data_IF_816357263961
#
_entry.id   IF_816357263961
#
_cell.length_a   1.000
_cell.length_b   1.000
_cell.length_c   1.000
_cell.angle_alpha   90.00
_cell.angle_beta   90.00
_cell.angle_gamma   90.00
#
_symmetry.space_group_name_H-M   'P 1'
#
loop_
_entity.id
_entity.type
_entity.pdbx_description
1 polymer ?
#
# COMPACT_ATOMS: atom_id res chain seq x y z
N UNK A 1 1.78 -5.73 -14.92
CA UNK A 1 0.11 -4.21 -14.61
C UNK A 1 1.19 -2.92 -14.81
N UNK A 2 1.28 -2.63 -15.82
CA UNK A 2 1.50 -1.06 -15.94
C UNK A 2 0.90 -0.19 -14.92
N UNK A 3 1.31 0.47 -14.16
CA UNK A 3 1.22 1.24 -12.86
C UNK A 3 0.74 2.66 -12.78
N UNK A 4 1.12 2.89 -14.72
CA UNK A 4 0.43 4.12 -15.15
C UNK A 4 -0.75 4.54 -15.48
N UNK A 5 -1.84 2.73 -15.22
CA UNK A 5 -3.23 3.02 -16.18
C UNK A 5 -4.55 2.52 -14.74
N UNK A 6 -3.40 2.75 -13.24
CA UNK A 6 -4.10 2.72 -11.95
C UNK A 6 -4.91 3.64 -11.51
N UNK A 7 -4.91 5.07 -12.12
CA UNK A 7 -5.79 5.95 -11.45
C UNK A 7 -6.76 6.65 -12.52
N UNK A 8 -7.26 5.86 -13.40
CA UNK A 8 -8.83 6.75 -13.58
C UNK A 8 -9.76 7.33 -12.92
N UNK A 9 -9.66 8.65 -12.91
CA UNK A 9 -10.36 9.91 -12.39
C UNK A 9 -11.71 9.66 -12.46
N UNK A 10 -12.35 8.33 -12.32
CA UNK A 10 -13.92 8.55 -12.11
C UNK A 10 -13.93 8.96 -10.87
N UNK A 11 -14.45 10.64 -11.67
CA UNK A 11 -15.24 11.29 -10.16
C UNK A 11 -16.84 11.33 -10.00
N UNK A 12 -17.15 10.16 -9.90
CA UNK A 12 -18.25 9.76 -9.59
C UNK A 12 -18.35 10.31 -7.90
N UNK A 13 -18.23 11.10 -7.24
CA UNK A 13 -18.04 11.56 -6.22
C UNK A 13 -19.63 11.07 -5.36
N UNK A 14 -19.56 10.16 -4.67
CA UNK A 14 -20.69 9.52 -3.35
C UNK A 14 -21.49 10.54 -3.41
N UNK A 15 -22.41 11.10 -4.01
CA UNK A 15 -23.03 12.61 -3.53
C UNK A 15 -24.36 11.77 -2.21
N UNK A 16 -23.21 11.72 -1.21
CA UNK A 16 -24.66 11.93 0.14
C UNK A 16 -25.14 12.61 0.14
N UNK A 17 -26.11 12.47 0.27
CA UNK A 17 -27.17 13.33 0.38
C UNK A 17 -27.43 14.29 1.68
N UNK A 18 -26.65 15.47 1.97
CA UNK A 18 -26.24 15.62 3.36
C UNK A 18 -27.84 15.59 4.56
N UNK A 19 -28.97 15.49 3.71
CA UNK A 19 -30.16 15.88 4.52
C UNK A 19 -30.73 13.92 4.94
N UNK A 20 -29.92 12.91 4.81
CA UNK A 20 -30.67 11.45 4.99
C UNK A 20 -30.09 11.30 6.13
N UNK A 21 -31.12 11.45 7.35
CA UNK A 21 -31.00 11.13 8.88
C UNK A 21 -30.48 9.72 8.83
N UNK A 22 -30.57 9.23 8.08
CA UNK A 22 -29.55 7.85 8.17
C UNK A 22 -27.82 7.81 8.47
N UNK A 23 -27.35 8.86 7.49
CA UNK A 23 -25.67 9.05 7.58
C UNK A 23 -25.27 10.42 7.95
N UNK A 24 -26.07 10.71 8.97
CA UNK A 24 -26.14 12.00 9.76
C UNK A 24 -24.52 11.65 10.72
N UNK A 25 -24.18 10.01 11.17
CA UNK A 25 -22.94 9.76 12.26
C UNK A 25 -22.08 9.70 11.32
N UNK A 26 -22.34 8.82 9.71
CA UNK A 26 -20.97 8.23 9.36
C UNK A 26 -20.15 8.88 9.07
N UNK A 27 -19.85 10.11 9.29
CA UNK A 27 -17.95 10.69 8.65
C UNK A 27 -17.86 10.53 10.29
N UNK A 28 -18.26 10.49 11.33
CA UNK A 28 -17.65 10.55 12.54
C UNK A 28 -17.16 9.12 12.76
N UNK A 29 -17.83 8.39 12.46
CA UNK A 29 -17.40 6.93 12.81
C UNK A 29 -16.06 6.67 11.15
N UNK A 30 -16.55 6.97 10.43
CA UNK A 30 -15.15 6.52 9.26
C UNK A 30 -13.87 7.44 10.09
N UNK A 31 -14.15 8.65 10.40
CA UNK A 31 -12.68 9.53 10.87
C UNK A 31 -12.21 8.06 12.31
N UNK A 32 -12.95 8.02 12.92
CA UNK A 32 -12.15 7.27 14.34
C UNK A 32 -11.47 5.98 13.60
N UNK A 33 -11.70 4.78 12.78
CA UNK A 33 -11.02 4.40 11.81
C UNK A 33 -9.98 4.52 11.12
N UNK A 34 -10.18 5.80 10.39
CA UNK A 34 -9.36 6.00 9.35
C UNK A 34 -7.56 6.14 9.93
N UNK A 35 -6.46 5.53 9.24
CA UNK A 35 -5.50 5.33 9.87
C UNK A 35 -4.39 6.70 10.06
N UNK A 36 -4.48 7.14 11.32
CA UNK A 36 -3.98 8.71 11.53
C UNK A 36 -2.05 8.77 11.39
N UNK A 37 -1.34 7.54 11.39
CA UNK A 37 0.14 7.25 11.50
C UNK A 37 0.69 8.46 10.86
N UNK A 38 1.70 8.92 11.00
CA UNK A 38 2.36 9.91 10.15
C UNK A 38 3.52 8.85 8.93
N UNK A 39 3.76 7.50 9.11
CA UNK A 39 4.75 6.39 8.82
C UNK A 39 3.76 6.43 6.97
N UNK A 40 2.87 6.49 7.03
CA UNK A 40 2.00 6.63 5.62
C UNK A 40 2.05 7.81 5.05
N UNK A 41 2.49 7.53 3.61
CA UNK A 41 2.22 8.79 2.55
C UNK A 41 0.58 9.50 2.88
N UNK A 42 0.85 11.19 2.91
CA UNK A 42 -0.43 11.80 2.88
C UNK A 42 -1.52 11.31 2.04
N UNK A 43 -0.85 11.40 0.70
CA UNK A 43 -1.37 11.24 -0.92
C UNK A 43 -1.94 9.79 -0.73
N UNK A 44 -0.77 8.99 -0.40
CA UNK A 44 -1.71 7.89 -0.38
C UNK A 44 -3.24 7.33 0.64
N UNK A 45 -3.19 7.88 1.90
CA UNK A 45 -4.17 7.79 2.96
C UNK A 45 -5.04 8.65 2.00
N UNK A 46 -4.90 9.73 1.52
CA UNK A 46 -6.49 10.31 0.75
C UNK A 46 -6.97 9.57 0.07
N UNK A 47 -6.38 8.72 -0.68
CA UNK A 47 -6.81 7.91 -2.03
C UNK A 47 -7.39 6.71 -0.85
N UNK A 48 -6.68 5.96 -0.39
CA UNK A 48 -7.61 4.75 0.63
C UNK A 48 -8.78 5.30 0.98
N UNK A 49 -8.40 6.28 1.78
CA UNK A 49 -9.87 7.16 2.49
C UNK A 49 -11.01 6.90 1.86
N UNK A 50 -11.22 7.25 0.40
CA UNK A 50 -12.51 7.23 -0.53
C UNK A 50 -12.73 5.68 -0.05
N UNK A 51 -11.82 4.62 0.22
CA UNK A 51 -12.35 3.51 -0.35
C UNK A 51 -13.09 2.30 0.65
N UNK A 52 -12.47 3.06 1.91
CA UNK A 52 -12.27 3.03 3.17
C UNK A 52 -14.60 2.59 3.44
N UNK A 53 -14.73 1.65 4.19
CA UNK A 53 -16.50 1.09 4.04
C UNK A 53 -16.62 0.65 5.72
N UNK A 54 -17.07 1.29 6.26
CA UNK A 54 -16.98 0.23 8.09
C UNK A 54 -18.00 -0.59 8.35
N UNK A 55 -18.49 -0.51 7.67
CA UNK A 55 -19.68 -1.65 7.15
C UNK A 55 -18.72 -3.53 6.64
N UNK A 56 -17.68 -3.32 5.97
CA UNK A 56 -16.76 -4.73 5.46
C UNK A 56 -15.96 -5.52 6.59
N UNK A 57 -15.72 -4.19 7.84
CA UNK A 57 -15.03 -4.65 8.67
C UNK A 57 -13.13 -5.34 8.80
N UNK A 58 -12.60 -5.66 7.69
CA UNK A 58 -11.69 -5.70 7.26
C UNK A 58 -10.70 -4.37 7.28
N UNK A 59 -10.81 -3.34 7.45
CA UNK A 59 -10.27 -2.23 6.90
C UNK A 59 -8.92 -2.32 7.85
N UNK A 60 -9.16 -3.01 9.15
CA UNK A 60 -7.83 -2.79 10.03
C UNK A 60 -7.11 -4.02 9.78
N UNK A 61 -7.21 -4.46 9.18
CA UNK A 61 -5.99 -5.55 8.63
C UNK A 61 -4.82 -4.87 6.85
N UNK A 62 -5.35 -3.78 6.95
CA UNK A 62 -5.06 -3.31 5.19
C UNK A 62 -3.61 -3.35 5.51
N UNK A 63 -3.13 -2.29 7.50
CA UNK A 63 -1.90 -2.42 7.53
C UNK A 63 -0.86 -3.28 7.86
N UNK A 64 -1.77 -4.08 8.52
CA UNK A 64 -0.80 -5.63 8.71
C UNK A 64 -0.33 -5.97 7.58
N UNK A 65 -1.37 -6.40 6.23
CA UNK A 65 -0.91 -6.88 5.14
C UNK A 65 -0.02 -6.53 4.48
N UNK A 66 -0.08 -4.74 4.26
CA UNK A 66 1.60 -3.72 4.14
C UNK A 66 2.49 -4.71 4.31
N UNK A 67 2.53 -4.56 6.19
CA UNK A 67 3.70 -5.07 6.75
C UNK A 67 4.26 -6.40 6.23
N UNK A 68 2.73 -7.21 6.08
CA UNK A 68 3.37 -8.53 6.22
C UNK A 68 4.24 -9.22 4.89
N UNK A 69 3.74 -8.01 3.86
CA UNK A 69 4.17 -8.23 2.15
C UNK A 69 5.63 -7.41 2.31
N UNK A 70 5.54 -6.41 2.88
CA UNK A 70 7.41 -5.88 3.08
C UNK A 70 8.46 -7.02 3.56
N UNK A 71 8.05 -6.98 4.55
CA UNK A 71 8.27 -8.02 5.41
C UNK A 71 9.05 -9.49 4.33
N UNK A 72 8.34 -10.10 4.29
CA UNK A 72 8.13 -11.37 3.36
C UNK A 72 8.65 -11.22 2.36
N UNK A 73 9.06 -10.03 0.99
CA UNK A 73 9.45 -9.73 0.16
C UNK A 73 9.02 -10.58 -1.11
N UNK A 74 7.53 -11.13 -0.79
CA UNK A 74 7.01 -11.42 -1.96
C UNK A 74 6.56 -10.67 -3.22
N UNK A 75 6.94 -11.47 -4.25
CA UNK A 75 6.21 -10.71 -5.54
C UNK A 75 5.10 -10.75 -6.43
N UNK A 76 4.80 -11.74 -5.42
CA UNK A 76 3.15 -12.24 -6.15
C UNK A 76 2.49 -12.79 -4.66
N UNK A 77 1.26 -11.93 -5.08
CA UNK A 77 0.32 -12.63 -4.05
C UNK A 77 -1.25 -12.58 -4.92
N UNK A 78 -1.78 -13.63 -4.51
CA UNK A 78 -3.07 -13.82 -4.49
C UNK A 78 -3.81 -13.52 -4.02
N UNK A 79 -5.25 -12.66 -3.97
CA UNK A 79 -5.97 -12.25 -3.22
C UNK A 79 -7.25 -12.99 -3.18
N UNK A 80 -8.09 -13.66 -2.36
CA UNK A 80 -9.64 -14.25 -2.93
C UNK A 80 -10.68 -13.24 -1.66
N UNK A 81 -11.12 -12.84 -2.77
CA UNK A 81 -12.29 -11.56 -2.37
C UNK A 81 -11.63 -10.13 -1.95
N UNK A 82 -12.04 -9.05 -3.29
CA UNK A 82 -11.01 -7.46 -3.61
C UNK A 82 -11.28 -6.60 -2.84
N UNK A 83 -11.23 -5.89 -2.44
CA UNK A 83 -11.94 -4.41 -1.90
C UNK A 83 -10.49 -3.62 -1.12
N UNK A 84 -10.91 -3.24 -0.35
CA UNK A 84 -10.24 -2.04 0.49
C UNK A 84 -8.87 -2.36 0.83
N UNK A 85 -8.45 -4.06 0.68
CA UNK A 85 -7.18 -4.37 1.44
C UNK A 85 -6.35 -4.70 -0.07
N UNK A 86 -6.82 -4.94 -1.12
CA UNK A 86 -6.18 -5.08 -1.95
C UNK A 86 -5.26 -3.87 -2.43
N UNK A 87 -5.14 -2.43 -2.09
CA UNK A 87 -4.73 -1.27 -2.53
C UNK A 87 -3.35 -1.73 -1.83
N UNK A 88 -3.75 -1.82 0.07
CA UNK A 88 -2.64 -2.09 0.52
C UNK A 88 -1.11 -2.56 0.13
N UNK A 89 -2.27 -4.14 -0.43
CA UNK A 89 -0.60 -4.93 -1.08
C UNK A 89 -0.22 -4.58 -2.16
N UNK A 90 -0.87 -3.93 -2.62
CA UNK A 90 -0.65 -3.19 -4.62
C UNK A 90 0.88 -2.13 -3.76
N UNK A 91 0.39 -1.22 -3.10
CA UNK A 91 0.79 -0.31 -2.32
C UNK A 91 2.53 -0.93 -1.87
N UNK A 92 2.34 -2.12 -1.51
CA UNK A 92 3.15 -2.36 -0.62
C UNK A 92 4.15 -3.53 -1.56
N UNK A 93 3.41 -4.64 -2.88
CA UNK A 93 4.90 -4.84 -3.92
C UNK A 93 5.33 -3.84 -4.34
N UNK A 94 4.79 -2.44 -4.64
CA UNK A 94 5.45 -1.13 -5.81
C UNK A 94 6.49 -1.02 -4.92
N UNK A 95 6.40 -0.62 -3.25
CA UNK A 95 7.57 -0.20 -2.60
C UNK A 95 8.45 -1.62 -2.65
N UNK A 96 8.18 -2.54 -2.28
CA UNK A 96 9.48 -3.78 -2.68
C UNK A 96 10.15 -3.50 -4.16
N UNK A 97 9.41 -3.53 -4.94
CA UNK A 97 10.08 -3.05 -6.21
C UNK A 97 11.18 -1.89 -6.37
N UNK A 98 10.48 -1.00 -6.21
CA UNK A 98 11.08 0.17 -5.87
C UNK A 98 12.33 -0.19 -5.28
N UNK A 99 12.41 -0.26 -3.67
CA UNK A 99 13.38 -1.01 -2.86
C UNK A 99 14.32 -1.70 -3.52
N UNK A 100 13.92 -2.96 -4.09
CA UNK A 100 14.51 -3.95 -4.51
C UNK A 100 15.61 -3.53 -5.82
N UNK A 101 14.90 -2.61 -6.87
CA UNK A 101 15.78 -2.41 -7.81
C UNK A 101 16.92 -0.72 -7.25
N UNK A 102 16.63 -0.07 -6.09
CA UNK A 102 17.79 0.63 -5.24
C UNK A 102 18.69 -0.09 -4.73
N UNK A 103 18.16 -1.15 -4.15
CA UNK A 103 19.62 -2.09 -3.98
C UNK A 103 20.33 -3.22 -4.88
N UNK A 104 19.59 -3.19 -5.56
CA UNK A 104 20.77 -3.73 -7.25
C UNK A 104 21.16 -2.73 -7.53
N UNK A 105 20.63 -1.72 -8.21
CA UNK A 105 21.88 -0.31 -8.01
C UNK A 105 22.86 -0.45 -7.61
N UNK A 106 22.23 0.11 -5.83
CA UNK A 106 23.57 -0.14 -5.09
C UNK A 106 24.65 -0.81 -5.00
N UNK A 107 24.09 -2.71 -5.21
CA UNK A 107 24.88 -3.10 -5.61
C UNK A 107 26.01 -3.31 -6.79
N UNK A 108 25.26 -3.17 -8.06
CA UNK A 108 26.01 -2.56 -9.22
C UNK A 108 27.34 -1.52 -9.02
N UNK A 109 26.76 -0.73 -8.42
CA UNK A 109 27.71 0.65 -8.01
C UNK A 109 29.03 0.18 -6.70
N UNK A 110 28.76 -1.15 -6.54
CA UNK A 110 29.73 -1.15 -5.52
C UNK A 110 29.50 -0.58 -3.94
N UNK A 111 28.32 0.08 -3.48
CA UNK A 111 27.82 0.85 -2.71
C UNK A 111 27.01 0.20 -1.60
N UNK A 112 26.23 -0.94 -2.02
CA UNK A 112 25.41 -2.17 -1.08
C UNK A 112 26.59 -2.64 0.03
N UNK A 113 26.34 -1.77 0.71
CA UNK A 113 28.10 -1.83 2.46
C UNK A 113 27.09 -0.80 3.87
N UNK A 114 27.31 -1.57 4.70
CA UNK A 114 27.18 -0.80 5.53
C UNK A 114 28.07 -0.95 6.48
N UNK A 115 28.83 0.67 6.87
CA UNK A 115 30.04 0.77 7.27
C UNK A 115 31.17 0.05 5.88
N UNK A 116 31.79 -0.92 5.89
CA UNK A 116 32.06 -1.43 4.91
C UNK A 116 32.00 -2.84 4.63
N UNK A 117 31.15 -3.55 5.26
CA UNK A 117 30.34 -4.93 5.03
C UNK A 117 29.50 -5.24 4.22
N UNK A 118 29.44 -5.91 3.37
CA UNK A 118 28.34 -6.31 2.85
C UNK A 118 26.97 -6.93 3.25
N UNK A 119 26.29 -5.75 2.86
CA UNK A 119 24.71 -5.68 3.58
C UNK A 119 23.97 -6.41 3.74
N UNK A 120 23.84 -6.62 2.17
CA UNK A 120 22.71 -7.52 1.18
C UNK A 120 23.16 -9.16 0.90
N UNK A 121 22.16 -9.95 1.00
CA UNK A 121 22.29 -10.72 0.66
C UNK A 121 22.10 -10.54 -1.51
N UNK A 122 23.53 -11.52 -2.09
CA UNK A 122 23.79 -11.10 -3.51
C UNK A 122 22.66 -11.87 -4.61
N UNK A 123 22.29 -13.20 -4.26
CA UNK A 123 21.80 -14.05 -4.75
C UNK A 123 20.13 -13.56 -4.69
N UNK A 124 19.59 -13.18 -3.92
CA UNK A 124 18.60 -12.96 -3.54
C UNK A 124 18.07 -11.48 -4.64
N UNK A 125 19.23 -10.75 -4.32
CA UNK A 125 18.71 -8.95 -5.14
C UNK A 125 18.78 -9.54 -6.64
N UNK A 126 19.98 -10.30 -6.69
CA UNK A 126 19.83 -10.71 -8.23
C UNK A 126 18.65 -11.55 -8.97
N UNK A 127 18.11 -12.65 -8.08
CA UNK A 127 17.33 -13.08 -8.45
C UNK A 127 15.45 -12.38 -8.43
N UNK A 128 15.49 -11.62 -7.45
CA UNK A 128 14.21 -10.74 -7.57
C UNK A 128 14.18 -9.65 -8.83
N UNK A 129 15.17 -8.97 -9.33
CA UNK A 129 15.55 -8.56 -10.64
C UNK A 129 14.95 -9.18 -12.23
N UNK A 130 15.54 -9.98 -11.87
CA UNK A 130 15.55 -11.05 -13.29
C UNK A 130 14.16 -11.39 -13.48
#
# INVERSE_FOLDING_TARGET
IRSDILFVDISESFQEDENDELFRYDPFVRQAFLPQSPVWNSRFLDHVRSLYNPHMGVENIGPLLYSLVRFTKVQKVVEIGAGYTSVWILQALKDNDDEMRDIAQLQHDGKAKLLNWPWTVTSVVEQYVD
#
